data_IF_877269448752
#
_entry.id   IF_877269448752
#
_cell.length_a   1.000
_cell.length_b   1.000
_cell.length_c   1.000
_cell.angle_alpha   90.00
_cell.angle_beta   90.00
_cell.angle_gamma   90.00
#
_symmetry.space_group_name_H-M   'P 1'
#
loop_
_entity.id
_entity.type
_entity.pdbx_description
1 polymer ?
#
# COMPACT_ATOMS: atom_id res chain seq x y z
N UNK A 1 -8.26 17.16 3.39
CA UNK A 1 -8.47 16.61 1.65
C UNK A 1 -7.62 16.26 0.92
N UNK A 2 -5.95 16.95 0.53
CA UNK A 2 -5.04 16.54 0.15
C UNK A 2 -4.55 15.36 0.38
N UNK A 3 -4.57 14.46 1.47
CA UNK A 3 -4.18 13.73 2.19
C UNK A 3 -4.68 12.61 1.33
N UNK A 4 -6.46 12.40 1.57
CA UNK A 4 -7.61 11.72 1.31
C UNK A 4 -7.46 11.63 0.04
N UNK A 5 -7.41 12.67 -0.93
CA UNK A 5 -7.32 12.59 -2.41
C UNK A 5 -5.88 12.07 -2.98
N UNK A 6 -4.87 12.24 -2.61
CA UNK A 6 -3.42 11.63 -3.11
C UNK A 6 -4.01 9.95 -2.88
N UNK A 7 -3.61 9.81 -1.46
CA UNK A 7 -4.38 8.31 -0.69
C UNK A 7 -5.33 7.29 -1.63
N UNK A 8 -6.10 7.75 -1.54
CA UNK A 8 -6.83 6.80 -2.65
C UNK A 8 -7.00 6.84 -4.01
N UNK A 9 -6.42 8.08 -4.73
CA UNK A 9 -5.93 8.23 -5.81
C UNK A 9 -4.96 7.10 -6.46
N UNK A 10 -3.73 7.49 -5.43
CA UNK A 10 -2.68 6.29 -5.52
C UNK A 10 -3.00 4.89 -5.28
N UNK A 11 -3.75 4.45 -4.08
CA UNK A 11 -4.09 3.43 -3.66
C UNK A 11 -5.21 2.69 -4.38
N UNK A 12 -6.17 3.37 -5.86
CA UNK A 12 -6.57 2.96 -6.73
C UNK A 12 -5.51 2.42 -7.75
N UNK A 13 -5.06 2.91 -8.17
CA UNK A 13 -3.80 3.09 -9.08
C UNK A 13 -2.85 1.38 -8.59
N UNK A 14 -2.62 1.64 -7.02
CA UNK A 14 -1.97 0.36 -6.62
C UNK A 14 -2.85 -1.19 -6.76
N UNK A 15 -4.24 -0.62 -6.31
CA UNK A 15 -4.37 -1.50 -6.06
C UNK A 15 -5.49 -2.44 -7.61
N UNK A 16 -5.63 -1.57 -8.44
CA UNK A 16 -5.93 -2.14 -9.72
C UNK A 16 -4.61 -2.54 -10.04
N UNK A 17 -3.82 -2.19 -10.53
CA UNK A 17 -2.39 -2.98 -10.91
C UNK A 17 -2.45 -4.32 -9.61
N UNK A 18 -2.37 -4.40 -8.85
CA UNK A 18 -1.96 -5.72 -7.64
C UNK A 18 -3.07 -6.30 -8.00
N UNK A 19 -4.16 -6.29 -7.98
CA UNK A 19 -5.85 -6.79 -7.57
C UNK A 19 -5.47 -7.84 -9.91
N UNK A 20 -5.28 -6.70 -10.73
CA UNK A 20 -5.08 -7.51 -12.45
C UNK A 20 -3.83 -8.82 -12.24
N UNK A 21 -2.81 -7.99 -11.50
CA UNK A 21 -1.97 -8.84 -11.42
C UNK A 21 -2.03 -10.84 -10.49
N UNK A 22 -2.81 -10.45 -9.40
CA UNK A 22 -3.22 -11.47 -8.82
C UNK A 22 -4.29 -12.36 -9.72
N UNK A 23 -5.10 -11.61 -10.04
CA UNK A 23 -6.02 -12.43 -11.14
C UNK A 23 -5.58 -12.77 -12.64
N UNK A 24 -4.83 -12.48 -13.11
CA UNK A 24 -4.24 -12.80 -14.97
C UNK A 24 -2.91 -12.65 -14.75
N UNK A 25 -1.82 -12.51 -14.14
CA UNK A 25 -0.64 -12.42 -14.04
C UNK A 25 0.47 -13.45 -13.63
N UNK A 26 1.05 -13.76 -13.96
CA UNK A 26 2.12 -14.88 -13.72
C UNK A 26 2.39 -15.36 -12.14
N UNK A 27 2.30 -16.53 -12.37
CA UNK A 27 2.42 -16.76 -10.75
C UNK A 27 3.60 -16.30 -10.28
N UNK A 28 4.73 -16.07 -9.90
CA UNK A 28 5.94 -15.50 -9.39
C UNK A 28 5.19 -13.97 -9.20
N UNK A 29 4.79 -13.27 -9.93
CA UNK A 29 4.17 -12.28 -9.44
C UNK A 29 2.86 -11.90 -8.90
N UNK A 30 1.96 -12.56 -9.29
CA UNK A 30 0.39 -12.90 -8.34
C UNK A 30 1.13 -13.59 -7.12
N UNK A 31 2.31 -14.21 -6.47
CA UNK A 31 3.14 -14.59 -5.50
C UNK A 31 3.49 -13.20 -4.43
N UNK A 32 4.33 -12.62 -5.53
CA UNK A 32 4.55 -11.43 -4.67
C UNK A 32 3.53 -10.43 -4.17
N UNK A 33 2.48 -10.42 -5.08
CA UNK A 33 1.48 -9.26 -4.88
C UNK A 33 0.48 -10.12 -3.79
N UNK A 34 0.24 -10.91 -3.13
CA UNK A 34 -0.27 -11.78 -2.43
C UNK A 34 0.20 -11.31 -1.35
N UNK A 35 1.64 -11.62 -1.18
CA UNK A 35 2.43 -11.22 -0.30
C UNK A 35 2.62 -9.83 0.45
N UNK A 36 2.52 -8.82 -0.22
CA UNK A 36 2.11 -7.48 -0.03
C UNK A 36 0.61 -7.53 0.31
N UNK A 37 -0.08 -8.12 -0.46
CA UNK A 37 -1.94 -7.91 0.31
C UNK A 37 -1.88 -8.34 1.75
N UNK A 38 -1.52 -9.51 1.97
CA UNK A 38 -1.33 -10.15 3.05
C UNK A 38 -1.05 -9.15 4.34
N UNK A 39 0.87 -8.57 4.36
CA UNK A 39 1.68 -7.96 4.58
C UNK A 39 1.17 -6.93 5.69
N UNK A 40 0.14 -6.03 4.44
CA UNK A 40 -0.83 -4.86 4.33
C UNK A 40 -1.78 -5.00 5.38
N UNK A 41 -2.83 -6.10 4.83
CA UNK A 41 -3.85 -6.37 5.71
C UNK A 41 -3.70 -6.79 7.10
N UNK A 42 -3.21 -7.75 7.02
CA UNK A 42 -2.40 -8.24 8.33
C UNK A 42 -1.84 -7.23 9.36
N UNK A 43 -1.43 -5.96 9.37
CA UNK A 43 -0.39 -5.31 9.81
C UNK A 43 -1.60 -3.95 9.95
N UNK A 44 -1.43 -3.27 11.76
CA UNK A 44 -2.77 -1.88 11.74
C UNK A 44 -1.97 -1.03 11.02
N UNK A 45 -2.55 0.13 10.42
CA UNK A 45 -2.48 1.09 9.43
C UNK A 45 -1.43 2.26 10.71
N UNK A 46 -1.91 1.90 11.59
CA UNK A 46 -0.99 3.08 12.52
C UNK A 46 0.67 2.27 12.73
N UNK A 47 0.66 1.49 12.64
CA UNK A 47 1.57 0.23 12.46
C UNK A 47 2.90 1.14 11.40
N UNK A 48 1.88 1.09 10.22
CA UNK A 48 2.65 0.88 8.33
C UNK A 48 3.08 2.46 8.64
N UNK A 49 2.05 3.91 9.01
CA UNK A 49 2.69 5.20 9.51
C UNK A 49 3.24 5.41 10.20
N UNK A 50 3.83 4.68 11.26
CA UNK A 50 5.11 4.96 12.23
C UNK A 50 5.97 4.29 11.89
N UNK A 51 6.18 3.63 11.12
CA UNK A 51 7.50 3.05 10.28
C UNK A 51 7.85 3.61 9.09
N UNK A 52 7.00 4.08 8.43
CA UNK A 52 7.27 5.33 7.42
C UNK A 52 7.73 6.29 7.50
N UNK A 53 7.22 6.76 8.90
CA UNK A 53 7.58 8.06 9.72
C UNK A 53 8.76 7.92 10.74
N UNK A 54 8.69 6.79 11.39
CA UNK A 54 9.77 6.82 12.56
C UNK A 54 11.22 5.62 12.05
N UNK A 55 10.42 4.66 11.70
CA UNK A 55 11.49 3.84 11.46
C UNK A 55 12.28 4.14 10.04
N UNK A 56 11.98 4.38 8.70
CA UNK A 56 12.46 4.73 7.79
C UNK A 56 13.67 5.62 7.97
N UNK A 57 14.00 6.74 8.91
CA UNK A 57 14.68 7.80 9.20
C UNK A 57 16.09 6.81 9.89
N UNK A 58 15.50 5.99 10.80
CA UNK A 58 16.60 5.17 11.51
C UNK A 58 17.72 3.64 10.34
N UNK A 59 16.51 3.20 9.58
CA UNK A 59 17.20 2.39 9.13
C UNK A 59 17.76 2.88 7.70
N UNK A 60 17.21 4.33 6.67
CA UNK A 60 17.64 4.30 5.33
C UNK A 60 18.14 6.06 5.66
N UNK A 61 18.28 6.53 6.26
CA UNK A 61 18.27 7.83 6.68
C UNK A 61 17.62 8.54 5.93
N UNK A 62 16.50 7.94 5.27
CA UNK A 62 15.28 9.06 4.88
C UNK A 62 14.03 9.45 5.82
N UNK A 63 14.53 10.63 5.72
CA UNK A 63 13.19 11.36 6.25
C UNK A 63 12.07 12.02 5.63
N UNK A 64 10.67 11.56 6.37
CA UNK A 64 9.54 11.74 5.28
C UNK A 64 9.08 12.91 6.24
N UNK A 65 8.05 13.93 6.16
CA UNK A 65 7.45 14.74 6.53
C UNK A 65 6.12 13.91 6.49
N UNK A 66 4.95 14.70 7.72
CA UNK A 66 3.98 13.87 8.30
C UNK A 66 3.36 13.62 7.94
N UNK A 67 3.23 14.49 6.08
CA UNK A 67 1.56 14.54 5.42
C UNK A 67 2.37 13.01 4.31
N UNK A 68 3.58 13.45 3.95
CA UNK A 68 3.57 12.24 2.88
C UNK A 68 3.43 10.96 3.89
N UNK A 69 4.34 10.78 4.66
CA UNK A 69 4.15 9.59 5.32
C UNK A 69 2.51 9.41 5.62
N UNK A 70 1.72 10.20 5.99
CA UNK A 70 0.35 9.90 5.91
C UNK A 70 -0.41 8.99 4.77
N UNK A 71 0.16 10.34 3.30
CA UNK A 71 -0.27 9.65 2.35
C UNK A 71 0.42 8.51 1.81
N UNK A 72 1.56 8.13 1.96
CA UNK A 72 2.49 7.00 1.44
C UNK A 72 1.29 5.69 1.83
N UNK A 73 1.07 5.66 3.32
CA UNK A 73 0.36 4.81 4.27
C UNK A 73 -0.57 4.60 3.39
N UNK A 74 -1.38 5.33 3.04
CA UNK A 74 -2.83 5.45 2.60
C UNK A 74 -2.92 4.93 1.36
N UNK A 75 -1.95 5.43 0.71
CA UNK A 75 -1.81 4.87 -0.98
C UNK A 75 -1.32 2.79 -0.62
N UNK A 76 -0.60 2.78 0.27
CA UNK A 76 -0.28 1.40 0.18
C UNK A 76 -1.65 0.40 1.06
N UNK A 77 -1.98 1.21 1.82
CA UNK A 77 -3.11 0.29 2.98
C UNK A 77 -4.16 0.23 1.97
N UNK A 78 -5.11 1.04 1.53
CA UNK A 78 -6.52 1.21 0.07
C UNK A 78 -5.50 0.66 -0.55
N UNK A 79 -4.84 0.47 -1.27
CA UNK A 79 -3.90 -0.37 -2.41
C UNK A 79 -4.75 -1.81 -2.30
N UNK A 80 -3.88 -2.18 -1.44
CA UNK A 80 -4.02 -3.66 -0.70
C UNK A 80 -5.26 -4.10 -0.77
N UNK A 81 -6.39 -3.21 0.13
CA UNK A 81 -7.76 -3.44 0.27
C UNK A 81 -8.49 -3.28 -1.73
N UNK A 82 -8.19 -2.16 -2.54
CA UNK A 82 -8.72 -2.72 -3.44
C UNK A 82 -8.26 -3.75 -4.50
N UNK A 83 -7.46 -4.15 -4.39
CA UNK A 83 -6.69 -5.14 -5.18
C UNK A 83 -7.65 -6.38 -4.56
N UNK A 84 -8.01 -6.72 -3.76
CA UNK A 84 -8.85 -8.07 -3.29
C UNK A 84 -10.08 -7.64 -3.80
N UNK A 85 -11.13 -6.33 -4.09
CA UNK A 85 -12.31 -5.68 -4.70
C UNK A 85 -11.70 -6.40 -6.34
N UNK A 86 -10.72 -5.72 -6.92
CA UNK A 86 -10.32 -6.00 -7.90
C UNK A 86 -10.70 -7.17 -8.53
N UNK A 87 -9.38 -7.97 -7.61
CA UNK A 87 -9.52 -9.89 -8.37
C UNK A 87 -10.53 -10.31 -7.97
N UNK A 88 -12.03 -9.65 -7.01
CA UNK A 88 -13.24 -10.62 -6.74
C UNK A 88 -13.85 -10.22 -7.84
N UNK A 89 -13.65 -9.59 -8.65
CA UNK A 89 -14.37 -8.80 -10.01
C UNK A 89 -14.22 -9.46 -11.20
#
# INVERSE_FOLDING_TARGET
IKITFWGLFGGFLLGALSGVTRAYGHPILSGIAQVYVAVIRGTPIVVQVMFIYFALPLLANIRVDAEWAAIVTLIINSGAYISEIVRGS
#
